data_IF_411678976280
#
_entry.id   IF_411678976280
#
_cell.length_a   1.000
_cell.length_b   1.000
_cell.length_c   1.000
_cell.angle_alpha   90.00
_cell.angle_beta   90.00
_cell.angle_gamma   90.00
#
_symmetry.space_group_name_H-M   'P 1'
#
loop_
_entity.id
_entity.type
_entity.pdbx_description
1 polymer ?
#
# COMPACT_ATOMS: atom_id res chain seq x y z
N UNK A 1 -17.90 -17.44 -10.57
CA UNK A 1 -17.71 -17.28 -9.06
C UNK A 1 -16.18 -17.30 -8.66
N UNK A 2 -15.46 -16.32 -9.08
CA UNK A 2 -14.18 -16.52 -8.10
C UNK A 2 -14.18 -16.71 -6.59
N UNK A 3 -13.79 -18.37 -5.95
CA UNK A 3 -13.52 -18.18 -4.88
C UNK A 3 -12.85 -17.63 -4.02
N UNK A 4 -12.67 -16.33 -3.73
CA UNK A 4 -11.09 -16.01 -3.29
C UNK A 4 -11.04 -16.81 -1.90
N UNK A 5 -10.39 -17.11 -1.52
CA UNK A 5 -10.32 -17.63 -0.16
C UNK A 5 -8.62 -18.37 0.32
N UNK A 6 -8.33 -17.60 1.19
CA UNK A 6 -6.82 -18.01 1.89
C UNK A 6 -7.20 -19.45 2.58
N UNK A 7 -5.74 -20.02 2.39
CA UNK A 7 -5.40 -21.10 3.18
C UNK A 7 -5.39 -20.80 4.84
N UNK A 8 -5.87 -21.33 5.74
CA UNK A 8 -5.51 -20.95 7.05
C UNK A 8 -4.33 -20.15 7.83
N UNK A 9 -3.47 -20.75 6.91
CA UNK A 9 -1.98 -20.11 7.85
C UNK A 9 -2.11 -18.79 7.01
N UNK A 10 -2.20 -18.88 5.65
CA UNK A 10 -2.10 -17.45 4.69
C UNK A 10 -3.77 -16.24 5.59
N UNK A 11 -4.14 -16.96 5.71
CA UNK A 11 -5.64 -16.03 6.12
C UNK A 11 -5.48 -15.46 7.75
N UNK A 12 -4.19 -16.07 8.97
CA UNK A 12 -4.21 -15.69 10.19
C UNK A 12 -3.24 -14.86 9.49
N UNK A 13 -1.93 -15.16 9.27
CA UNK A 13 -1.22 -13.71 9.07
C UNK A 13 -2.02 -12.56 7.97
N UNK A 14 -2.90 -12.67 7.11
CA UNK A 14 -3.50 -11.36 6.56
C UNK A 14 -4.26 -10.52 7.95
N UNK A 15 -4.91 -11.71 8.30
CA UNK A 15 -5.66 -11.03 9.80
C UNK A 15 -4.86 -10.64 10.96
N UNK A 16 -3.78 -10.80 11.35
CA UNK A 16 -2.31 -10.23 11.84
C UNK A 16 -2.38 -8.90 11.63
N UNK A 17 -2.14 -8.97 10.40
CA UNK A 17 -1.23 -7.84 9.30
C UNK A 17 -2.71 -6.98 10.06
N UNK A 18 -3.78 -6.98 9.86
CA UNK A 18 -4.66 -6.17 10.11
C UNK A 18 -5.37 -5.28 11.60
N UNK A 19 -5.10 -6.42 11.93
CA UNK A 19 -5.10 -6.01 13.63
C UNK A 19 -3.72 -5.18 14.23
N UNK A 20 -2.88 -5.13 13.52
CA UNK A 20 -1.06 -4.38 13.78
C UNK A 20 -1.69 -2.84 13.13
N UNK A 21 -1.74 -2.96 12.06
CA UNK A 21 -2.29 -1.70 10.85
C UNK A 21 -3.69 -2.17 9.92
N UNK A 22 -5.12 -1.57 10.39
CA UNK A 22 -5.98 -1.38 9.83
C UNK A 22 -6.22 -1.23 8.04
N UNK A 23 -6.24 -2.16 6.95
CA UNK A 23 -6.66 -1.24 6.02
C UNK A 23 -7.92 -0.66 5.91
N UNK A 24 -7.86 1.13 6.37
CA UNK A 24 -8.30 1.79 5.73
C UNK A 24 -7.79 2.99 5.01
N UNK A 25 -8.82 3.46 4.29
CA UNK A 25 -8.59 4.29 3.70
C UNK A 25 -7.27 5.85 4.36
N UNK A 26 -6.27 5.53 3.76
CA UNK A 26 -5.29 6.49 4.48
C UNK A 26 -5.97 8.19 4.47
N UNK A 27 -5.82 9.24 5.11
CA UNK A 27 -6.42 10.30 5.56
C UNK A 27 -5.66 11.45 5.78
N UNK A 28 -3.95 11.45 6.47
CA UNK A 28 -3.11 12.14 6.56
C UNK A 28 -1.41 11.92 5.87
N UNK A 29 -0.66 12.53 5.87
CA UNK A 29 0.82 12.05 5.92
C UNK A 29 1.10 11.75 6.87
N UNK A 30 0.74 11.59 8.46
CA UNK A 30 1.34 10.74 9.37
C UNK A 30 0.76 9.01 9.05
N UNK A 31 -0.57 9.24 8.53
CA UNK A 31 -1.01 7.98 8.33
C UNK A 31 -0.62 7.12 6.98
N UNK A 32 0.15 8.27 6.05
CA UNK A 32 0.87 7.41 5.11
C UNK A 32 1.97 7.13 5.24
N UNK A 33 2.57 7.60 5.98
CA UNK A 33 4.40 7.44 6.61
C UNK A 33 4.12 5.99 7.29
N UNK A 34 2.55 5.56 8.33
CA UNK A 34 2.88 4.39 8.77
C UNK A 34 2.69 3.63 7.75
N UNK A 35 1.41 3.91 6.63
CA UNK A 35 1.38 2.62 6.01
C UNK A 35 2.66 2.23 5.21
N UNK A 36 3.64 3.38 4.69
CA UNK A 36 5.15 3.17 4.04
C UNK A 36 5.87 2.55 5.14
N UNK A 37 6.10 2.31 6.20
CA UNK A 37 6.50 1.61 7.01
C UNK A 37 6.36 0.70 7.11
N UNK A 38 4.40 -0.09 7.14
CA UNK A 38 4.32 -1.15 7.18
C UNK A 38 4.51 -2.00 6.04
N UNK A 39 4.58 -1.51 4.48
CA UNK A 39 4.96 -1.93 3.31
C UNK A 39 6.77 -2.15 3.12
N UNK A 40 7.36 -1.17 3.96
CA UNK A 40 8.91 -1.56 4.04
C UNK A 40 9.09 -2.85 4.49
N UNK A 41 8.90 -2.92 6.06
CA UNK A 41 9.23 -4.07 7.20
C UNK A 41 8.06 -5.19 6.31
N UNK A 42 7.18 -5.55 5.38
CA UNK A 42 6.95 -6.52 4.22
C UNK A 42 7.80 -6.88 3.24
N UNK A 43 8.31 -5.53 2.14
CA UNK A 43 9.09 -5.81 1.57
C UNK A 43 11.05 -6.35 1.56
N UNK A 44 10.96 -5.70 3.12
CA UNK A 44 12.35 -6.38 3.79
C UNK A 44 12.45 -8.03 3.39
N UNK A 45 11.28 -8.06 3.57
CA UNK A 45 11.14 -10.17 4.29
C UNK A 45 11.51 -10.84 3.14
N UNK A 46 12.36 -11.71 2.94
CA UNK A 46 12.89 -12.55 2.13
C UNK A 46 11.82 -13.14 1.11
N UNK A 47 10.85 -13.91 2.01
CA UNK A 47 9.60 -14.41 1.09
C UNK A 47 7.87 -13.81 2.15
N UNK A 48 7.34 -13.84 1.44
CA UNK A 48 5.52 -13.57 1.55
C UNK A 48 5.02 -14.49 1.36
N UNK A 49 3.88 -14.91 2.28
CA UNK A 49 2.92 -15.56 1.97
C UNK A 49 1.98 -15.23 1.69
N UNK A 50 0.71 -15.83 1.00
CA UNK A 50 -0.38 -15.47 0.18
C UNK A 50 -0.93 -14.11 0.64
N UNK A 51 -1.18 -14.42 1.95
CA UNK A 51 -2.44 -13.52 3.14
C UNK A 51 -1.44 -12.17 3.17
N UNK A 52 0.01 -11.94 3.40
CA UNK A 52 0.66 -10.86 3.17
C UNK A 52 1.38 -10.06 1.92
N UNK A 53 0.94 -11.15 1.03
CA UNK A 53 0.86 -10.91 -0.43
C UNK A 53 -0.37 -9.52 -0.67
N UNK A 54 -1.54 -10.47 -0.19
CA UNK A 54 -3.01 -10.26 -0.32
C UNK A 54 -3.03 -8.52 0.21
N UNK A 55 -2.61 -8.69 1.53
CA UNK A 55 -2.36 -7.21 2.56
C UNK A 55 -1.91 -6.03 1.80
N UNK A 56 -0.39 -6.85 1.59
CA UNK A 56 0.23 -5.76 0.72
C UNK A 56 -0.31 -5.04 -0.62
N UNK A 57 -0.86 -5.85 -1.54
CA UNK A 57 -1.61 -5.45 -2.95
C UNK A 57 -2.32 -4.40 -1.83
N UNK A 58 -3.42 -4.61 -1.17
CA UNK A 58 -4.36 -4.03 -1.04
C UNK A 58 -4.19 -2.99 -0.33
N UNK A 59 -2.70 -2.60 0.76
CA UNK A 59 -2.15 -1.49 1.23
C UNK A 59 -2.18 -0.68 -0.06
N UNK A 60 -1.09 -0.85 -0.76
CA UNK A 60 -0.43 -0.72 -1.98
C UNK A 60 -1.34 0.51 -2.77
N UNK A 61 -2.75 -0.44 -3.11
CA UNK A 61 -3.49 0.50 -3.27
C UNK A 61 -4.65 1.34 -2.74
N UNK A 62 -4.68 1.49 -1.72
CA UNK A 62 -4.90 2.89 -0.99
C UNK A 62 -3.93 3.47 -0.50
N UNK A 63 -3.01 3.36 -0.54
CA UNK A 63 -1.47 4.21 -0.62
C UNK A 63 -1.52 5.08 -2.17
N UNK A 64 -1.88 4.37 -2.63
CA UNK A 64 -1.41 4.96 -4.17
C UNK A 64 -3.09 5.84 -4.19
N UNK A 65 -4.00 5.59 -4.12
CA UNK A 65 -5.46 6.44 -3.61
C UNK A 65 -5.21 7.81 -3.04
N UNK A 66 -4.47 7.64 -2.04
CA UNK A 66 -4.06 8.99 -1.50
C UNK A 66 -3.55 9.95 -1.83
N UNK A 67 -1.92 9.27 -2.13
CA UNK A 67 -0.76 10.19 -3.35
C UNK A 67 -1.77 10.83 -4.23
N UNK A 68 -2.39 9.95 -5.15
CA UNK A 68 -3.02 10.03 -6.32
C UNK A 68 -3.99 11.87 -6.31
N UNK A 69 -4.89 11.76 -4.97
CA UNK A 69 -5.80 13.04 -4.94
C UNK A 69 -4.74 14.37 -4.16
N UNK A 70 -3.79 13.65 -3.07
CA UNK A 70 -2.72 14.71 -2.86
C UNK A 70 -1.42 15.19 -3.39
N UNK A 71 -0.76 14.31 -4.16
CA UNK A 71 0.21 14.58 -5.31
C UNK A 71 0.10 15.03 -6.78
N UNK A 72 -1.87 15.21 -6.75
CA UNK A 72 -2.05 15.65 -8.03
C UNK A 72 -0.63 16.66 -8.56
N UNK A 73 0.20 15.64 -9.84
CA UNK A 73 0.96 16.05 -10.34
C UNK A 73 0.83 17.35 -11.18
N UNK A 74 0.27 18.52 -10.91
CA UNK A 74 0.31 19.83 -11.56
C UNK A 74 0.90 19.82 -12.64
N UNK A 75 0.02 20.20 -14.16
CA UNK A 75 0.60 19.88 -15.32
C UNK A 75 2.22 19.98 -15.30
N UNK A 76 2.86 19.28 -15.39
CA UNK A 76 4.58 19.16 -15.80
C UNK A 76 4.57 20.19 -16.55
N UNK A 77 4.91 21.70 -16.48
CA UNK A 77 4.77 22.45 -17.00
C UNK A 77 6.18 22.78 -17.45
N UNK A 78 6.00 22.51 -19.37
CA UNK A 78 6.79 22.61 -20.25
C UNK A 78 7.95 23.48 -19.77
N UNK A 79 7.78 24.33 -19.31
CA UNK A 79 8.77 25.72 -18.68
C UNK A 79 10.62 25.07 -17.92
N UNK A 80 10.66 24.10 -17.78
CA UNK A 80 11.75 23.71 -17.37
C UNK A 80 12.76 22.94 -18.36
N UNK A 81 12.70 23.19 -19.81
CA UNK A 81 13.44 22.16 -20.63
C UNK A 81 13.91 22.77 -21.71
N UNK A 82 13.76 24.14 -21.43
CA UNK A 82 14.69 25.51 -22.74
C UNK A 82 15.09 26.01 -21.35
N UNK A 83 16.98 25.25 -20.75
CA UNK A 83 17.67 26.52 -20.77
C UNK A 83 19.16 25.92 -21.58
N UNK A 84 19.77 26.59 -22.55
CA UNK A 84 20.62 26.64 -23.51
C UNK A 84 22.08 27.04 -22.88
#
# INVERSE_FOLDING_TARGET
MTRFGLKRGCRDAYLELVQVFPLASVKSDEHLQEAQNVMDRLLAKDRLNQGEEMYLDALSDLVAAYEDQHHAIGPASDADMLRH
#
